data_IF_722474415140
#
_entry.id   IF_722474415140
#
_cell.length_a   1.000
_cell.length_b   1.000
_cell.length_c   1.000
_cell.angle_alpha   90.00
_cell.angle_beta   90.00
_cell.angle_gamma   90.00
#
_symmetry.space_group_name_H-M   'P 1'
#
loop_
_entity.id
_entity.type
_entity.pdbx_description
1 polymer ?
#
# COMPACT_ATOMS: atom_id res chain seq x y z
N UNK A 1 45.36 0.43 -20.27
CA UNK A 1 45.22 0.43 -19.09
C UNK A 1 44.14 1.29 -19.08
N UNK A 2 42.95 1.86 -18.73
CA UNK A 2 42.29 3.33 -18.85
C UNK A 2 42.12 4.04 -17.14
N UNK A 3 42.93 5.11 -17.31
CA UNK A 3 42.51 5.83 -16.22
C UNK A 3 41.39 6.26 -15.78
N UNK A 4 40.26 5.39 -15.12
CA UNK A 4 39.09 5.87 -14.85
C UNK A 4 39.40 7.20 -13.65
N UNK A 5 38.66 8.02 -14.19
CA UNK A 5 38.87 9.35 -13.06
C UNK A 5 38.21 8.80 -12.17
N UNK A 6 38.39 9.16 -10.33
CA UNK A 6 37.36 8.63 -9.79
C UNK A 6 35.76 9.71 -9.82
N UNK A 7 35.04 9.06 -9.66
CA UNK A 7 33.85 9.58 -9.33
C UNK A 7 33.31 9.60 -7.89
N UNK A 8 32.78 11.19 -7.40
CA UNK A 8 32.38 10.94 -6.11
C UNK A 8 30.54 11.22 -6.22
N UNK A 9 30.26 10.66 -5.50
CA UNK A 9 28.78 10.86 -5.19
C UNK A 9 28.64 10.91 -4.06
N UNK A 10 27.37 11.93 -3.69
CA UNK A 10 27.30 13.36 -2.59
C UNK A 10 25.60 12.75 -2.68
N UNK A 11 25.31 12.40 -0.91
CA UNK A 11 23.98 12.02 -0.79
C UNK A 11 23.41 13.97 -1.03
N UNK A 12 22.65 13.93 -1.80
CA UNK A 12 21.17 15.39 -1.93
C UNK A 12 19.53 15.54 -1.26
N UNK A 13 19.00 16.10 -1.13
CA UNK A 13 17.80 16.25 -0.51
C UNK A 13 16.94 15.53 -1.77
N UNK A 14 16.11 14.59 -1.04
CA UNK A 14 14.91 13.88 -2.30
C UNK A 14 14.18 15.22 -3.29
N UNK A 15 14.58 15.60 -3.90
CA UNK A 15 13.65 16.59 -4.27
C UNK A 15 12.42 15.90 -4.81
N UNK A 16 12.49 14.69 -5.63
CA UNK A 16 11.69 14.26 -5.88
C UNK A 16 10.24 13.55 -5.00
N UNK A 17 10.60 13.24 -3.62
CA UNK A 17 10.03 12.80 -2.73
C UNK A 17 9.50 14.21 -2.23
N UNK A 18 9.83 15.49 -2.01
CA UNK A 18 9.58 16.56 -1.75
C UNK A 18 8.16 17.00 -3.01
N UNK A 19 8.54 17.14 -3.96
CA UNK A 19 7.82 17.48 -4.84
C UNK A 19 6.20 16.86 -4.88
N UNK A 20 6.72 15.29 -4.68
CA UNK A 20 5.36 14.31 -4.68
C UNK A 20 4.31 14.61 -3.33
N UNK A 21 4.80 15.04 -2.19
CA UNK A 21 4.49 15.19 -1.30
C UNK A 21 3.83 16.45 -0.97
N UNK A 22 4.09 17.24 -1.57
CA UNK A 22 3.71 18.95 -1.99
C UNK A 22 2.49 18.34 -2.58
N UNK A 23 2.30 17.66 -3.89
CA UNK A 23 1.06 17.24 -5.13
C UNK A 23 0.03 16.85 -4.16
N UNK A 24 0.31 15.62 -3.20
CA UNK A 24 -0.17 14.88 -2.45
C UNK A 24 -0.98 16.22 -1.28
N UNK A 25 -0.57 16.59 -0.42
CA UNK A 25 -1.34 17.82 0.22
C UNK A 25 -1.99 19.07 -0.28
N UNK A 26 -1.69 18.84 -1.61
CA UNK A 26 -2.35 19.81 -2.64
C UNK A 26 -3.85 19.44 -3.36
N UNK A 27 -3.54 18.05 -3.08
CA UNK A 27 -4.36 17.85 -3.72
C UNK A 27 -5.68 17.02 -2.82
N UNK A 28 -5.49 16.69 -1.62
CA UNK A 28 -6.12 16.46 -0.40
C UNK A 28 -6.69 18.24 0.07
N UNK A 29 -6.69 19.37 -0.46
CA UNK A 29 -6.46 20.52 0.57
C UNK A 29 -7.41 21.37 -0.32
N UNK A 30 -7.45 20.64 -2.27
CA UNK A 30 -8.38 21.27 -3.11
C UNK A 30 -9.52 20.79 -2.74
N UNK A 31 -10.86 21.94 -2.74
CA UNK A 31 -11.86 22.11 -2.74
C UNK A 31 -12.66 21.25 -3.54
N UNK A 32 -13.71 19.85 -3.29
CA UNK A 32 -13.90 19.01 -4.36
C UNK A 32 -15.14 19.89 -5.52
N UNK A 33 -15.00 19.19 -6.60
CA UNK A 33 -16.28 20.04 -7.00
C UNK A 33 -17.50 19.99 -7.10
N UNK A 34 -18.94 20.55 -7.70
CA UNK A 34 -20.11 20.09 -7.43
C UNK A 34 -20.34 18.52 -7.85
N UNK A 35 -19.74 17.53 -8.29
CA UNK A 35 -20.12 16.47 -7.93
C UNK A 35 -19.45 15.56 -6.56
N UNK A 36 -18.21 16.63 -6.66
CA UNK A 36 -17.38 15.98 -5.72
C UNK A 36 -16.09 15.96 -5.36
N UNK A 37 -15.62 15.67 -6.89
CA UNK A 37 -13.70 15.19 -7.34
C UNK A 37 -13.21 16.33 -6.69
N UNK A 38 -11.83 15.80 -6.58
CA UNK A 38 -10.63 16.72 -6.80
C UNK A 38 -10.45 17.28 -8.12
N UNK A 39 -11.07 18.29 -8.52
CA UNK A 39 -11.20 19.10 -9.71
C UNK A 39 -10.24 18.78 -10.58
N UNK A 40 -10.84 18.76 -11.99
CA UNK A 40 -10.12 19.20 -13.34
C UNK A 40 -9.48 18.32 -14.14
N UNK A 41 -8.15 17.98 -13.15
CA UNK A 41 -6.80 17.29 -13.99
C UNK A 41 -6.97 16.14 -14.18
N UNK A 42 -8.46 15.35 -14.56
CA UNK A 42 -8.77 14.15 -15.01
C UNK A 42 -7.79 13.95 -16.00
N UNK A 43 -7.38 14.83 -16.97
CA UNK A 43 -6.41 14.55 -18.36
C UNK A 43 -5.27 14.08 -17.73
N UNK A 44 -4.45 14.18 -16.63
CA UNK A 44 -3.37 13.65 -16.30
C UNK A 44 -3.24 12.96 -15.07
N UNK A 45 -4.47 12.42 -14.83
CA UNK A 45 -4.79 11.39 -14.12
C UNK A 45 -5.61 9.94 -14.55
N UNK A 46 -5.16 9.50 -15.41
CA UNK A 46 -5.61 8.50 -16.18
C UNK A 46 -5.65 7.07 -15.10
N UNK A 47 -6.76 6.81 -15.07
CA UNK A 47 -6.83 5.04 -14.01
C UNK A 47 -7.46 5.07 -12.76
N UNK A 48 -8.63 6.01 -12.21
CA UNK A 48 -9.57 5.75 -11.70
C UNK A 48 -11.00 6.15 -12.37
N UNK A 49 -11.19 4.80 -12.54
CA UNK A 49 -12.61 4.75 -13.48
C UNK A 49 -14.00 4.82 -12.08
N UNK A 50 -15.15 5.82 -12.62
CA UNK A 50 -16.54 5.54 -11.51
C UNK A 50 -16.68 6.74 -11.10
N UNK A 51 -17.88 6.97 -10.35
CA UNK A 51 -19.05 7.79 -9.45
C UNK A 51 -18.38 7.65 -7.95
N UNK A 52 -17.60 6.65 -8.04
CA UNK A 52 -17.14 6.30 -6.16
C UNK A 52 -15.95 6.84 -5.92
N UNK A 53 -16.12 7.91 -4.70
CA UNK A 53 -15.46 8.40 -4.12
C UNK A 53 -15.40 7.54 -2.42
N UNK A 54 -14.29 6.96 -2.07
CA UNK A 54 -14.06 6.04 -0.86
C UNK A 54 -13.41 6.99 0.05
N UNK A 55 -12.45 8.05 -0.46
CA UNK A 55 -11.96 8.90 0.25
C UNK A 55 -12.42 10.09 1.10
N UNK A 56 -13.31 10.80 0.87
CA UNK A 56 -14.13 11.79 1.71
C UNK A 56 -14.51 11.57 2.49
N UNK A 57 -15.19 10.48 3.09
CA UNK A 57 -15.53 10.04 4.29
C UNK A 57 -14.33 9.64 5.20
N UNK A 58 -13.19 9.36 4.77
CA UNK A 58 -11.42 9.07 5.45
C UNK A 58 -11.31 10.99 6.29
N UNK A 59 -11.27 11.47 4.90
CA UNK A 59 -10.60 12.85 5.02
C UNK A 59 -11.62 14.15 5.93
N UNK A 60 -13.10 13.48 5.46
CA UNK A 60 -13.34 13.95 7.03
C UNK A 60 -13.70 13.87 8.29
N UNK A 61 -13.68 12.69 8.86
CA UNK A 61 -12.76 12.23 9.76
C UNK A 61 -11.37 12.49 10.62
N UNK A 62 -10.83 12.91 9.26
CA UNK A 62 -9.23 12.94 9.49
C UNK A 62 -9.35 14.47 10.37
N UNK A 63 -9.54 15.02 9.44
CA UNK A 63 -10.10 16.46 9.70
C UNK A 63 -10.92 17.58 10.53
N UNK A 64 -11.60 16.65 11.43
CA UNK A 64 -12.35 16.23 12.16
C UNK A 64 -14.10 17.30 11.94
N UNK A 65 -14.07 17.06 10.44
CA UNK A 65 -15.30 17.29 10.55
C UNK A 65 -16.29 16.13 10.28
N UNK A 66 -15.98 14.90 11.16
CA UNK A 66 -17.43 13.44 10.93
C UNK A 66 -16.63 13.03 12.34
N UNK A 67 -17.27 13.48 13.33
CA UNK A 67 -17.15 12.64 14.41
C UNK A 67 -16.44 11.02 15.00
N UNK A 68 -17.29 10.27 13.71
CA UNK A 68 -17.29 8.66 13.91
C UNK A 68 -16.07 8.31 12.77
N UNK A 69 -15.51 7.05 12.23
CA UNK A 69 -15.63 6.91 11.27
C UNK A 69 -16.80 5.83 10.24
N UNK A 70 -16.91 6.10 9.15
CA UNK A 70 -18.00 5.59 8.09
C UNK A 70 -17.90 4.19 8.54
N UNK A 71 -19.24 3.08 8.51
CA UNK A 71 -19.53 1.57 8.41
C UNK A 71 -19.47 1.58 6.76
N UNK A 72 -18.64 0.69 6.63
CA UNK A 72 -18.43 0.45 4.84
C UNK A 72 -19.65 -0.29 4.60
N UNK A 73 -20.62 0.36 3.66
CA UNK A 73 -21.40 -0.47 3.13
C UNK A 73 -21.33 -2.34 2.41
N UNK A 74 -21.70 -3.03 3.07
CA UNK A 74 -21.22 -4.44 2.62
C UNK A 74 -20.36 -5.24 3.02
N UNK A 75 -19.61 -5.11 3.91
CA UNK A 75 -19.22 -5.18 4.85
C UNK A 75 -19.21 -6.75 5.27
N UNK A 76 -19.12 -7.86 5.12
CA UNK A 76 -19.36 -9.16 5.33
C UNK A 76 -18.30 -9.11 6.88
N UNK A 77 -18.84 -10.45 7.23
CA UNK A 77 -17.95 -10.91 8.51
C UNK A 77 -16.72 -11.54 7.98
N UNK A 78 -15.51 -11.26 8.67
CA UNK A 78 -14.30 -12.16 8.48
C UNK A 78 -14.35 -13.31 8.72
N UNK A 79 -13.85 -13.55 7.62
CA UNK A 79 -14.49 -15.98 7.58
C UNK A 79 -13.67 -15.98 8.86
N UNK A 80 -13.84 -16.79 9.46
CA UNK A 80 -13.33 -17.21 11.09
C UNK A 80 -11.39 -18.06 10.59
N UNK A 81 -11.68 -18.49 9.17
CA UNK A 81 -10.44 -18.91 8.66
C UNK A 81 -9.23 -17.81 9.25
N UNK A 82 -9.75 -16.81 8.94
CA UNK A 82 -8.27 -15.62 9.09
C UNK A 82 -8.10 -15.12 10.79
N UNK A 83 -9.10 -15.33 11.58
CA UNK A 83 -8.90 -15.64 12.72
C UNK A 83 -8.26 -16.54 13.62
N UNK A 84 -7.40 -17.31 13.30
CA UNK A 84 -7.07 -18.56 14.04
C UNK A 84 -5.50 -18.12 14.63
N UNK A 85 -5.53 -18.45 15.62
CA UNK A 85 -4.42 -18.14 16.24
C UNK A 85 -3.81 -16.68 16.74
N UNK A 86 -4.88 -15.75 16.91
CA UNK A 86 -4.80 -14.19 17.51
C UNK A 86 -5.71 -14.20 18.41
N UNK A 87 -4.94 -13.18 18.81
CA UNK A 87 -5.42 -13.10 20.74
C UNK A 87 -6.37 -12.28 20.52
N UNK A 88 -7.14 -11.70 21.84
CA UNK A 88 -8.72 -10.99 21.31
C UNK A 88 -8.38 -9.20 20.48
N UNK A 89 -7.59 -8.54 20.75
CA UNK A 89 -7.21 -7.50 20.39
C UNK A 89 -6.93 -7.54 19.25
N UNK A 90 -5.99 -8.53 18.65
CA UNK A 90 -6.13 -8.51 16.90
C UNK A 90 -7.22 -9.24 16.56
N UNK A 91 -7.90 -9.57 17.15
CA UNK A 91 -9.42 -10.05 16.80
C UNK A 91 -9.90 -8.65 16.22
N UNK A 92 -10.43 -8.18 17.80
CA UNK A 92 -10.96 -6.94 17.22
C UNK A 92 -10.48 -5.99 16.16
N UNK A 93 -9.06 -5.75 15.99
CA UNK A 93 -8.69 -4.78 15.47
C UNK A 93 -8.60 -5.90 14.02
N UNK A 94 -8.63 -6.84 13.68
CA UNK A 94 -9.31 -7.12 12.47
C UNK A 94 -11.10 -7.32 12.03
N UNK A 95 -11.95 -7.41 13.00
CA UNK A 95 -13.28 -7.52 12.83
C UNK A 95 -13.57 -5.40 12.50
N UNK A 96 -13.04 -4.65 12.74
CA UNK A 96 -12.70 -3.20 12.81
C UNK A 96 -12.19 -2.78 11.89
N UNK A 97 -11.17 -3.51 11.31
CA UNK A 97 -10.61 -2.85 9.77
C UNK A 97 -11.53 -3.46 8.83
N UNK A 98 -12.12 -4.52 8.70
CA UNK A 98 -13.51 -5.37 8.06
C UNK A 98 -14.88 -4.44 7.51
N UNK A 99 -15.34 -3.54 9.02
CA UNK A 99 -16.55 -3.17 8.69
C UNK A 99 -16.18 -1.05 9.07
N UNK A 100 -15.23 -0.74 9.15
CA UNK A 100 -15.12 0.90 9.61
C UNK A 100 -14.16 1.34 8.22
N UNK A 101 -14.34 2.39 7.54
CA UNK A 101 -14.08 3.21 6.54
C UNK A 101 -12.47 3.48 7.23
N UNK A 102 -12.27 3.85 8.29
CA UNK A 102 -10.97 3.73 8.97
C UNK A 102 -10.42 3.74 10.59
N UNK A 103 -9.60 2.40 10.32
CA UNK A 103 -9.54 1.97 11.73
C UNK A 103 -7.80 2.54 11.64
N UNK A 104 -7.46 2.84 13.06
CA UNK A 104 -6.44 2.80 13.65
C UNK A 104 -5.45 1.37 14.74
N UNK A 105 -5.08 0.88 14.51
CA UNK A 105 -4.48 0.02 15.37
C UNK A 105 -3.20 0.44 16.05
N UNK A 106 -2.80 0.32 17.22
CA UNK A 106 -1.87 0.74 18.14
C UNK A 106 -1.32 -0.61 18.64
N UNK A 107 0.20 -0.72 18.93
CA UNK A 107 0.59 -1.70 19.18
C UNK A 107 1.88 -1.72 19.57
N UNK A 108 2.35 -1.78 20.91
CA UNK A 108 3.39 -1.72 21.27
C UNK A 108 4.55 -2.65 20.65
N UNK A 109 5.69 -2.65 20.94
CA UNK A 109 6.97 -2.86 20.18
C UNK A 109 6.75 -4.21 20.69
N UNK A 110 6.81 -5.70 19.40
CA UNK A 110 6.81 -6.78 19.40
C UNK A 110 5.60 -7.78 19.78
N UNK A 111 4.78 -7.10 19.53
CA UNK A 111 3.33 -7.33 19.78
C UNK A 111 2.68 -7.82 18.63
N UNK A 112 3.62 -7.86 17.33
CA UNK A 112 2.98 -8.70 16.02
C UNK A 112 1.93 -7.61 14.72
N UNK A 113 2.56 -6.52 15.44
CA UNK A 113 1.49 -5.40 14.74
C UNK A 113 1.89 -6.06 13.11
N UNK A 114 2.98 -6.09 12.49
CA UNK A 114 3.19 -6.30 11.10
C UNK A 114 2.21 -7.66 10.75
N UNK A 115 2.47 -8.83 11.38
CA UNK A 115 1.15 -10.51 11.78
C UNK A 115 -0.27 -9.68 11.44
N UNK A 116 -0.27 -8.66 11.95
CA UNK A 116 -2.07 -8.20 12.05
C UNK A 116 -2.04 -7.33 11.00
N UNK A 117 -1.20 -6.93 10.33
CA UNK A 117 -1.07 -6.27 8.87
C UNK A 117 -1.52 -6.96 7.98
N UNK A 118 -0.54 -8.14 7.69
CA UNK A 118 -0.68 -9.41 6.98
C UNK A 118 -1.36 -9.90 6.67
N UNK A 119 -2.60 -10.23 7.92
CA UNK A 119 -3.85 -11.06 8.52
C UNK A 119 -5.21 -10.06 7.73
N UNK A 120 -4.53 -8.73 8.18
CA UNK A 120 -5.82 -7.81 7.62
C UNK A 120 -5.59 -7.58 5.92
N UNK A 121 -4.61 -7.51 5.22
CA UNK A 121 -4.56 -7.42 4.51
C UNK A 121 -4.88 -8.91 3.39
N UNK A 122 -4.71 -9.78 3.40
CA UNK A 122 -4.97 -11.31 3.23
C UNK A 122 -6.52 -11.16 3.37
N UNK A 123 -7.04 -11.10 4.70
CA UNK A 123 -8.51 -10.56 4.21
C UNK A 123 -8.77 -9.91 3.31
N UNK A 124 -8.38 -8.48 3.11
CA UNK A 124 -8.94 -7.73 1.74
C UNK A 124 -9.21 -8.19 0.78
N UNK A 125 -7.76 -8.90 0.45
CA UNK A 125 -7.39 -9.33 -0.65
C UNK A 125 -7.82 -10.54 -1.36
N UNK A 126 -7.98 -11.57 -0.23
CA UNK A 126 -9.21 -12.98 -0.60
C UNK A 126 -10.38 -12.57 -0.76
N UNK A 127 -11.17 -11.89 0.00
CA UNK A 127 -12.35 -11.59 0.30
C UNK A 127 -12.97 -10.73 -0.68
N UNK A 128 -14.56 -11.00 -1.21
CA UNK A 128 -14.89 -9.54 -1.98
C UNK A 128 -15.56 -8.61 -0.84
N UNK A 129 -15.22 -8.55 0.57
CA UNK A 129 -15.13 -7.30 1.43
C UNK A 129 -15.57 -5.88 0.93
N UNK A 130 -14.66 -5.86 0.07
CA UNK A 130 -14.28 -4.24 -0.21
C UNK A 130 -14.82 -4.51 -1.45
N UNK A 131 -15.49 -5.60 -2.64
CA UNK A 131 -16.54 -5.28 -3.55
C UNK A 131 -15.00 -5.74 -5.08
N UNK A 132 -13.96 -6.41 -4.35
CA UNK A 132 -13.02 -7.01 -5.50
C UNK A 132 -12.19 -6.31 -5.68
N UNK A 133 -11.09 -5.49 -5.48
CA UNK A 133 -10.52 -4.35 -6.23
C UNK A 133 -8.95 -5.08 -5.27
N UNK A 134 -7.97 -4.39 -5.86
CA UNK A 134 -6.86 -4.50 -5.71
C UNK A 134 -6.44 -3.29 -4.22
N UNK A 135 -5.34 -4.44 -3.35
CA UNK A 135 -5.36 -3.29 -1.76
C UNK A 135 -3.82 -2.77 -1.92
N UNK A 136 -3.85 -1.52 -1.86
CA UNK A 136 -2.58 -0.80 -1.63
C UNK A 136 -2.16 -0.35 -0.25
N UNK A 137 -1.19 -1.51 0.30
CA UNK A 137 -0.39 -1.57 1.06
C UNK A 137 0.84 -0.45 1.10
N UNK A 138 1.29 0.77 2.19
CA UNK A 138 2.20 1.61 1.49
C UNK A 138 2.84 1.60 3.39
N UNK A 139 4.08 2.03 3.26
CA UNK A 139 4.76 2.26 4.54
C UNK A 139 6.40 3.79 4.17
N UNK A 140 6.73 4.15 4.87
CA UNK A 140 7.70 5.51 5.15
C UNK A 140 9.03 4.46 4.96
N UNK A 141 9.21 2.98 5.01
CA UNK A 141 10.34 2.35 5.39
C UNK A 141 10.31 1.52 4.48
N UNK A 142 11.28 1.19 3.19
CA UNK A 142 11.25 0.28 2.34
C UNK A 142 11.52 -1.45 2.94
N UNK A 143 11.64 -1.33 4.16
CA UNK A 143 11.92 -2.80 5.19
C UNK A 143 11.20 -3.07 5.69
N UNK A 144 9.93 -2.19 6.29
CA UNK A 144 8.74 -2.04 6.86
C UNK A 144 8.14 -2.89 5.13
N UNK A 145 7.83 -2.19 4.39
CA UNK A 145 7.45 -2.86 2.94
C UNK A 145 8.30 -4.56 2.57
N UNK A 146 8.88 -4.58 3.01
CA UNK A 146 9.54 -6.03 2.36
C UNK A 146 9.02 -6.59 3.82
N UNK A 147 8.96 -6.48 4.71
CA UNK A 147 8.22 -7.30 5.73
C UNK A 147 6.77 -7.86 5.68
N UNK A 148 6.14 -6.66 4.95
CA UNK A 148 4.88 -7.21 4.46
C UNK A 148 4.64 -8.30 3.27
N UNK A 149 5.38 -7.89 2.22
CA UNK A 149 5.73 -8.62 0.90
C UNK A 149 5.98 -9.77 1.08
N UNK A 150 7.09 -10.24 1.49
CA UNK A 150 7.51 -11.43 2.24
C UNK A 150 6.44 -12.39 3.53
N UNK A 151 5.88 -11.39 3.87
CA UNK A 151 4.55 -12.19 5.00
C UNK A 151 3.49 -12.40 4.10
N UNK A 152 3.34 -11.82 3.33
CA UNK A 152 1.76 -11.75 2.23
C UNK A 152 2.09 -12.76 1.16
N UNK A 153 3.47 -12.78 0.58
CA UNK A 153 3.86 -14.19 0.19
C UNK A 153 3.71 -15.55 0.37
N UNK A 154 4.51 -15.67 1.89
CA UNK A 154 4.13 -17.20 2.69
C UNK A 154 2.85 -17.21 2.90
N UNK A 155 1.76 -16.51 2.78
CA UNK A 155 0.02 -16.98 3.03
C UNK A 155 -0.17 -16.69 1.91
N UNK A 156 0.74 -17.05 0.63
CA UNK A 156 -0.26 -17.08 -0.50
C UNK A 156 -0.54 -16.37 -1.67
N UNK A 157 -0.39 -15.21 -1.20
CA UNK A 157 -1.57 -14.09 -1.65
C UNK A 157 -0.27 -13.39 -3.27
N UNK A 158 -0.80 -13.08 -3.95
CA UNK A 158 -0.15 -12.24 -5.53
C UNK A 158 0.08 -10.81 -4.97
N UNK A 159 1.34 -10.58 -4.35
CA UNK A 159 1.39 -9.28 -4.43
C UNK A 159 2.52 -8.72 -5.65
N UNK A 160 2.37 -7.55 -5.68
CA UNK A 160 3.31 -6.48 -6.71
C UNK A 160 4.24 -5.64 -5.85
N UNK A 161 5.29 -5.62 -5.62
CA UNK A 161 5.72 -4.65 -5.10
C UNK A 161 6.45 -3.65 -6.12
N UNK A 162 5.96 -2.30 -6.04
CA UNK A 162 6.22 -0.92 -6.72
C UNK A 162 7.39 -0.37 -6.17
N UNK A 163 8.58 -0.08 -6.85
CA UNK A 163 9.95 0.78 -5.73
C UNK A 163 11.02 -0.05 -6.80
N UNK A 164 12.16 0.42 -6.32
CA UNK A 164 13.38 0.59 -7.06
C UNK A 164 13.73 -0.64 -6.63
N UNK A 165 14.00 -2.06 -7.61
CA UNK A 165 14.98 -3.37 -6.87
C UNK A 165 15.76 -3.10 -6.24
N UNK A 166 16.54 -2.21 -6.49
CA UNK A 166 18.13 -2.05 -5.89
C UNK A 166 17.92 -1.43 -4.35
N UNK A 167 16.53 -0.63 -3.75
CA UNK A 167 16.26 -0.66 -2.68
C UNK A 167 15.47 -2.21 -1.71
N UNK A 168 15.45 -3.13 -2.23
CA UNK A 168 14.15 -4.25 -1.86
C UNK A 168 15.63 -5.16 -1.65
N UNK A 169 15.08 -6.12 -0.55
CA UNK A 169 15.90 -7.04 -0.08
C UNK A 169 16.10 -8.24 -1.12
N UNK A 170 16.90 -8.91 -1.16
CA UNK A 170 16.69 -10.06 -2.33
C UNK A 170 15.92 -11.16 -2.19
N UNK A 171 15.47 -11.27 -1.43
CA UNK A 171 13.89 -12.70 -1.04
C UNK A 171 12.94 -12.40 -1.29
N UNK A 172 12.90 -10.62 -1.83
CA UNK A 172 11.41 -10.31 -2.47
C UNK A 172 11.72 -9.58 -2.97
N UNK A 173 12.73 -9.62 -4.21
CA UNK A 173 12.76 -9.30 -5.61
C UNK A 173 11.62 -10.18 -6.62
N UNK A 174 11.51 -11.05 -6.50
CA UNK A 174 10.58 -11.82 -7.24
C UNK A 174 9.44 -11.21 -7.73
N UNK A 175 8.88 -10.19 -6.44
CA UNK A 175 7.61 -9.27 -6.21
C UNK A 175 8.03 -8.01 -7.30
N UNK A 176 8.82 -7.81 -7.03
CA UNK A 176 9.00 -6.48 -7.87
C UNK A 176 8.40 -6.38 -8.69
N UNK A 177 8.38 -4.97 -9.04
CA UNK A 177 7.08 -4.98 -10.48
C UNK A 177 7.79 -5.24 -11.64
N UNK A 178 9.36 -4.82 -11.71
CA UNK A 178 10.29 -4.88 -12.75
C UNK A 178 10.83 -6.28 -13.20
N UNK A 179 10.61 -7.21 -11.91
CA UNK A 179 10.80 -8.65 -12.19
C UNK A 179 9.88 -9.77 -12.69
N UNK A 180 8.97 -9.29 -12.25
CA UNK A 180 7.43 -9.55 -12.91
C UNK A 180 7.37 -9.55 -14.88
N UNK A 181 7.36 -8.08 -14.40
CA UNK A 181 7.24 -8.04 -16.10
C UNK A 181 8.57 -8.52 -17.03
N UNK A 182 10.04 -8.70 -16.56
CA UNK A 182 10.92 -9.52 -17.02
C UNK A 182 10.60 -10.76 -17.51
N UNK A 183 10.62 -11.55 -16.40
CA UNK A 183 9.40 -13.19 -16.15
C UNK A 183 8.70 -13.14 -16.70
N UNK A 184 7.46 -12.04 -16.92
CA UNK A 184 6.49 -12.39 -18.35
C UNK A 184 6.85 -11.88 -19.48
N UNK A 185 7.70 -11.09 -20.01
CA UNK A 185 8.31 -11.31 -20.91
C UNK A 185 9.69 -11.80 -22.03
N UNK A 186 9.74 -12.89 -20.97
CA UNK A 186 11.33 -13.85 -21.13
C UNK A 186 12.47 -13.16 -21.41
N UNK A 187 12.35 -12.36 -20.80
CA UNK A 187 13.99 -10.69 -21.06
C UNK A 187 15.06 -12.04 -20.40
N UNK A 188 16.12 -12.28 -20.94
CA UNK A 188 17.15 -12.53 -20.36
C UNK A 188 18.17 -11.36 -19.69
N UNK A 189 18.27 -12.11 -18.46
CA UNK A 189 18.98 -10.87 -17.26
C UNK A 189 20.43 -10.92 -18.52
N UNK A 190 20.66 -9.28 -18.04
CA UNK A 190 22.06 -8.54 -18.09
C UNK A 190 23.49 -9.27 -17.85
N UNK A 191 23.13 -9.95 -16.47
CA UNK A 191 24.70 -10.55 -15.79
C UNK A 191 24.99 -11.77 -16.79
N UNK A 192 24.78 -12.92 -17.59
CA UNK A 192 25.70 -13.44 -17.89
C UNK A 192 26.51 -13.29 -19.61
N UNK A 193 27.00 -11.61 -19.54
CA UNK A 193 27.72 -11.62 -20.44
C UNK A 193 28.60 -10.36 -20.18
N UNK A 194 29.34 -11.13 -18.88
CA UNK A 194 30.84 -10.29 -18.80
C UNK A 194 31.38 -11.45 -18.25
#
# INVERSE_FOLDING_TARGET
AGSGRPFRVDGLANRQQFARTLTAAHLCAMPPDKDGNCTKDRRKMCGLAGKHRPSEDILSTLFGKAAKAVQVKGSEKVERSFLGGLNESQREAMSEAASKSLTLVQGPPGTGKTTVAVRILKAWAGSKLRGGGGVLCASDSNIAVDNVVEGLAREGVTVVRVGRPETARPEVLEHCADEIVRKTLNLTSRKESS
#
